data_IF_915223878107
#
_entry.id   IF_915223878107
#
_cell.length_a   1.000
_cell.length_b   1.000
_cell.length_c   1.000
_cell.angle_alpha   90.00
_cell.angle_beta   90.00
_cell.angle_gamma   90.00
#
_symmetry.space_group_name_H-M   'P 1'
#
loop_
_entity.id
_entity.type
_entity.pdbx_description
1 polymer ?
#
# COMPACT_ATOMS: atom_id res chain seq x y z
N UNK A 1 -1.59 12.04 2.64
CA UNK A 1 -0.44 11.52 2.64
C UNK A 1 0.08 10.10 1.87
N UNK A 2 -0.63 8.75 2.42
CA UNK A 2 -0.84 7.67 2.49
C UNK A 2 -0.78 7.55 0.71
N UNK A 3 -2.20 8.09 0.11
CA UNK A 3 -2.26 8.06 -1.41
C UNK A 3 -0.98 9.03 -2.33
N UNK A 4 -0.58 10.03 -1.52
CA UNK A 4 0.51 10.28 -2.70
C UNK A 4 2.11 9.54 -2.71
N UNK A 5 2.29 8.70 -1.47
CA UNK A 5 3.11 7.94 -1.44
C UNK A 5 3.12 6.96 -2.22
N UNK A 6 1.84 5.92 -2.01
CA UNK A 6 1.40 4.79 -2.97
C UNK A 6 1.71 5.51 -4.26
N UNK A 7 0.98 6.06 -4.85
CA UNK A 7 0.49 6.38 -6.33
C UNK A 7 1.73 7.75 -7.26
N UNK A 8 2.10 8.51 -6.57
CA UNK A 8 3.26 9.34 -7.18
C UNK A 8 4.23 9.19 -6.85
N UNK A 9 5.13 8.48 -5.96
CA UNK A 9 6.30 7.73 -5.26
C UNK A 9 6.73 6.24 -5.99
N UNK A 10 5.56 5.46 -5.39
CA UNK A 10 5.94 3.66 -5.27
C UNK A 10 5.31 3.62 -6.63
N UNK A 11 4.21 3.87 -7.17
CA UNK A 11 3.46 3.20 -8.75
C UNK A 11 4.30 3.42 -9.69
N UNK A 12 5.02 4.23 -9.97
CA UNK A 12 5.80 4.26 -11.23
C UNK A 12 7.03 3.24 -11.15
N UNK A 13 7.53 3.39 -10.07
CA UNK A 13 8.64 2.02 -9.89
C UNK A 13 8.24 1.03 -10.16
N UNK A 14 6.80 0.84 -9.20
CA UNK A 14 6.29 -0.85 -8.94
C UNK A 14 5.73 -1.10 -10.66
N UNK A 15 4.87 -0.55 -11.25
CA UNK A 15 4.92 -0.61 -12.93
C UNK A 15 5.62 -0.97 -13.44
N UNK A 16 6.99 -0.14 -13.63
CA UNK A 16 7.69 -0.52 -14.13
C UNK A 16 9.14 -1.90 -14.06
N UNK A 17 8.78 -2.29 -12.55
CA UNK A 17 9.36 -3.55 -12.52
C UNK A 17 8.61 -4.24 -11.93
N UNK A 18 7.32 -4.40 -12.67
CA UNK A 18 6.12 -5.34 -11.74
C UNK A 18 6.39 -7.07 -12.15
N UNK A 19 6.93 -6.98 -13.56
CA UNK A 19 7.37 -8.68 -13.65
C UNK A 19 8.39 -9.12 -12.93
N UNK A 20 9.20 -8.22 -12.29
CA UNK A 20 10.60 -8.53 -11.44
C UNK A 20 10.12 -9.37 -9.97
N UNK A 21 8.69 -9.13 -9.56
CA UNK A 21 8.10 -9.00 -8.14
C UNK A 21 7.09 -9.68 -7.86
N UNK A 22 7.08 -10.72 -6.95
CA UNK A 22 6.29 -11.89 -7.41
C UNK A 22 5.26 -11.45 -6.51
N UNK A 23 5.58 -10.73 -5.28
CA UNK A 23 4.17 -10.50 -4.40
C UNK A 23 4.58 -8.85 -4.06
N UNK A 24 3.81 -8.24 -3.74
CA UNK A 24 3.80 -6.68 -3.09
C UNK A 24 2.59 -6.41 -2.38
N UNK A 25 2.64 -5.54 -1.35
CA UNK A 25 1.25 -4.96 -0.59
C UNK A 25 1.56 -3.69 0.05
N UNK A 26 0.44 -2.78 0.00
CA UNK A 26 0.84 -1.76 1.01
C UNK A 26 0.08 -1.75 1.84
N UNK A 27 1.19 -0.94 2.91
CA UNK A 27 0.46 -1.24 4.79
C UNK A 27 0.83 -0.03 5.25
N UNK A 28 -0.75 0.17 5.87
CA UNK A 28 -0.86 0.95 6.50
C UNK A 28 -0.93 1.29 8.20
N UNK A 29 -0.33 2.15 9.00
CA UNK A 29 -0.60 1.60 10.42
C UNK A 29 -0.91 2.90 10.93
N UNK A 30 -1.55 3.33 11.73
CA UNK A 30 -2.14 4.44 12.12
C UNK A 30 -2.25 4.34 13.73
N UNK A 31 -1.43 3.80 14.38
CA UNK A 31 -1.08 3.70 15.64
C UNK A 31 -0.81 4.87 16.32
N UNK A 32 -1.29 5.33 17.83
CA UNK A 32 -1.60 6.17 18.79
C UNK A 32 -0.37 6.07 19.62
N UNK A 33 0.48 5.60 19.19
CA UNK A 33 1.91 5.47 19.88
C UNK A 33 3.77 6.22 19.26
N UNK A 34 4.20 6.56 20.13
CA UNK A 34 5.51 7.37 19.80
C UNK A 34 6.19 6.89 18.47
N UNK A 35 5.78 5.93 17.85
CA UNK A 35 5.80 5.62 16.25
C UNK A 35 5.16 6.37 15.46
N UNK A 36 4.11 7.01 15.68
CA UNK A 36 3.58 7.75 15.05
C UNK A 36 2.48 6.88 13.84
N UNK A 37 2.14 7.72 12.47
CA UNK A 37 1.61 6.66 11.31
C UNK A 37 2.59 6.53 10.53
N UNK A 38 2.83 5.42 9.98
CA UNK A 38 3.62 4.60 9.22
C UNK A 38 3.01 3.81 7.84
N UNK A 39 3.37 4.70 6.86
CA UNK A 39 3.09 3.64 5.74
C UNK A 39 4.56 2.93 5.20
N UNK A 40 4.20 1.57 4.49
CA UNK A 40 5.11 0.93 4.05
C UNK A 40 4.77 0.34 2.80
N UNK A 41 5.64 -0.14 1.64
CA UNK A 41 5.59 -0.57 0.36
C UNK A 41 6.26 -2.20 1.03
N UNK A 42 6.01 -3.34 0.75
CA UNK A 42 6.88 -4.62 0.69
C UNK A 42 6.39 -4.70 -0.20
N UNK A 43 7.63 -5.61 -0.86
CA UNK A 43 7.69 -6.78 -2.00
C UNK A 43 8.76 -7.68 -2.31
N UNK A 44 8.43 -8.88 -2.77
CA UNK A 44 9.01 -9.69 -3.11
C UNK A 44 9.75 -9.59 -4.25
N UNK A 45 10.99 -9.85 -4.67
CA UNK A 45 12.05 -9.71 -5.43
C UNK A 45 13.52 -10.01 -5.47
N UNK A 46 14.40 -10.16 -5.71
CA UNK A 46 16.36 -10.66 -5.83
C UNK A 46 16.46 -9.60 -5.69
N UNK A 47 17.71 -9.15 -4.57
CA UNK A 47 18.03 -8.47 -4.17
C UNK A 47 18.87 -7.57 -5.00
N UNK A 48 19.00 -7.67 -6.07
CA UNK A 48 19.64 -6.90 -7.33
C UNK A 48 18.57 -5.91 -7.79
N UNK A 49 17.15 -6.48 -7.82
CA UNK A 49 15.91 -5.68 -8.29
C UNK A 49 15.47 -4.97 -7.01
N UNK A 50 15.38 -5.10 -5.86
CA UNK A 50 15.59 -4.76 -4.78
C UNK A 50 16.36 -3.09 -4.91
N UNK A 51 17.40 -3.30 -5.28
CA UNK A 51 18.58 -2.34 -4.74
C UNK A 51 18.36 -1.19 -5.44
N UNK A 52 17.67 -1.78 -7.03
CA UNK A 52 17.05 -0.68 -8.65
C UNK A 52 15.92 -0.21 -7.92
N UNK A 53 15.41 -0.48 -6.91
CA UNK A 53 13.27 -0.04 -6.67
C UNK A 53 13.92 0.74 -5.76
N UNK A 54 14.50 0.54 -5.03
CA UNK A 54 15.55 1.65 -3.44
C UNK A 54 16.19 2.94 -4.26
N UNK A 55 16.87 3.03 -5.09
CA UNK A 55 17.29 3.75 -5.58
C UNK A 55 16.68 5.03 -6.65
N UNK A 56 15.37 4.16 -7.23
CA UNK A 56 14.63 4.71 -7.89
C UNK A 56 13.35 5.38 -7.32
N UNK A 57 13.19 4.78 -6.11
CA UNK A 57 12.30 5.46 -5.10
C UNK A 57 12.64 6.66 -4.27
N UNK A 58 14.07 6.47 -4.18
CA UNK A 58 15.38 7.55 -3.45
C UNK A 58 15.47 8.55 -4.05
N UNK A 59 15.04 8.78 -5.65
CA UNK A 59 15.36 9.65 -6.44
C UNK A 59 13.80 10.03 -7.06
N UNK A 60 12.88 9.80 -6.26
CA UNK A 60 11.63 11.04 -6.74
C UNK A 60 11.42 12.01 -5.81
N UNK A 61 11.22 13.06 -7.28
CA UNK A 61 11.13 14.73 -6.71
C UNK A 61 10.31 14.89 -5.75
N UNK A 62 9.24 13.94 -5.83
CA UNK A 62 7.70 14.26 -4.67
C UNK A 62 7.86 13.42 -3.84
N UNK A 63 9.19 12.50 -3.58
CA UNK A 63 9.26 12.03 -2.23
C UNK A 63 10.27 13.43 -1.78
N UNK A 64 11.37 13.74 -2.20
CA UNK A 64 12.21 14.85 -2.24
C UNK A 64 11.68 16.20 -1.66
N UNK A 65 10.65 16.79 -2.30
CA UNK A 65 9.54 17.79 -2.02
C UNK A 65 9.18 17.75 -0.47
N UNK A 66 8.59 16.48 -0.30
CA UNK A 66 7.72 16.16 0.51
C UNK A 66 8.75 15.75 1.89
N UNK A 67 10.29 15.35 1.85
CA UNK A 67 10.56 15.79 2.72
C UNK A 67 11.19 16.94 3.27
N UNK A 68 11.42 18.06 2.43
CA UNK A 68 11.93 19.55 2.70
C UNK A 68 10.43 19.85 3.37
N UNK A 69 9.27 19.87 2.65
CA UNK A 69 8.59 20.40 3.44
C UNK A 69 8.04 20.07 4.64
N UNK A 70 8.60 18.72 5.29
CA UNK A 70 8.73 18.57 6.66
C UNK A 70 7.34 17.53 6.74
N UNK A 71 6.90 17.01 5.32
CA UNK A 71 5.51 16.39 5.54
C UNK A 71 5.70 14.64 5.83
N UNK A 72 7.10 14.61 5.54
CA UNK A 72 7.67 13.16 5.78
C UNK A 72 8.63 13.10 6.76
N UNK A 73 8.70 12.76 7.91
CA UNK A 73 9.88 12.79 9.43
C UNK A 73 10.95 11.79 8.94
N UNK A 74 10.83 10.60 8.09
CA UNK A 74 11.85 9.79 7.80
C UNK A 74 11.70 8.52 6.49
N UNK A 75 12.52 8.37 5.81
CA UNK A 75 12.44 7.41 4.68
C UNK A 75 13.54 6.15 5.18
N UNK A 76 12.72 4.78 5.02
CA UNK A 76 13.46 3.97 5.35
C UNK A 76 13.75 2.68 4.46
N UNK A 77 15.01 1.77 4.12
CA UNK A 77 14.67 0.97 3.57
C UNK A 77 15.54 -0.69 4.33
N UNK A 78 14.79 -1.45 3.49
CA UNK A 78 15.78 -2.86 4.37
C UNK A 78 17.24 -3.28 4.01
N UNK A 79 17.97 -3.90 4.85
CA UNK A 79 19.34 -4.06 4.51
C UNK A 79 19.42 -5.28 3.65
N UNK A 80 19.95 -4.84 2.42
CA UNK A 80 19.96 -6.08 1.39
C UNK A 80 21.13 -6.84 1.79
N UNK A 81 22.10 -6.95 2.95
CA UNK A 81 23.04 -7.62 3.19
C UNK A 81 22.56 -8.85 4.32
N UNK A 82 21.50 -8.03 5.13
CA UNK A 82 20.61 -9.40 6.04
C UNK A 82 19.05 -9.37 6.20
N UNK A 83 18.88 -10.20 5.01
CA UNK A 83 17.41 -10.43 4.14
C UNK A 83 17.26 -11.58 5.24
N UNK A 84 16.66 -11.90 6.11
CA UNK A 84 15.59 -12.86 6.81
C UNK A 84 14.57 -13.76 7.16
N UNK A 85 14.42 -12.93 5.63
CA UNK A 85 12.68 -13.84 5.22
C UNK A 85 12.75 -13.51 3.90
N UNK A 86 13.17 -14.69 3.40
CA UNK A 86 12.97 -15.86 2.38
C UNK A 86 12.01 -16.40 1.61
N UNK A 87 10.80 -16.65 2.35
CA UNK A 87 9.44 -17.03 1.74
C UNK A 87 8.50 -16.58 2.27
N UNK A 88 8.05 -16.63 1.04
CA UNK A 88 6.76 -15.85 1.02
C UNK A 88 5.63 -14.99 2.17
N UNK A 89 5.31 -16.64 3.17
CA UNK A 89 4.49 -16.58 4.45
C UNK A 89 5.20 -15.68 5.40
N UNK A 90 6.80 -15.39 5.39
CA UNK A 90 7.70 -15.03 6.64
C UNK A 90 7.15 -13.02 6.79
N UNK A 91 5.93 -12.63 5.90
CA UNK A 91 5.59 -11.28 6.31
C UNK A 91 4.11 -11.73 6.61
N UNK A 92 3.59 -12.91 6.86
CA UNK A 92 2.23 -13.03 7.30
C UNK A 92 2.56 -13.20 8.68
N UNK A 93 1.13 -12.86 9.64
CA UNK A 93 1.33 -13.16 11.08
C UNK A 93 1.51 -14.56 11.45
N UNK A 94 2.42 -14.73 12.43
CA UNK A 94 2.57 -15.94 12.89
C UNK A 94 1.71 -16.78 13.69
N UNK A 95 0.47 -15.87 13.97
CA UNK A 95 -0.67 -16.94 14.77
C UNK A 95 -1.61 -17.37 13.80
N UNK A 96 -1.55 -16.93 12.53
CA UNK A 96 -2.39 -17.56 11.33
C UNK A 96 -2.45 -19.47 11.27
N UNK A 97 -2.94 -19.58 10.43
CA UNK A 97 -2.71 -21.29 10.26
C UNK A 97 -1.62 -21.32 8.82
N UNK A 98 -0.92 -22.31 9.07
CA UNK A 98 0.23 -22.47 7.91
C UNK A 98 -0.35 -21.70 6.47
N UNK A 99 -1.74 -22.70 6.30
CA UNK A 99 -2.23 -22.24 5.03
C UNK A 99 -2.78 -21.25 4.79
N UNK A 100 -3.21 -20.10 5.55
CA UNK A 100 -3.62 -18.93 5.26
C UNK A 100 -2.02 -17.86 5.57
N UNK A 101 -1.10 -18.29 6.14
CA UNK A 101 0.32 -18.03 6.36
C UNK A 101 0.82 -17.53 4.60
N UNK A 102 0.79 -18.92 3.74
CA UNK A 102 1.51 -19.04 2.88
C UNK A 102 0.02 -18.71 1.59
N UNK A 103 -1.07 -18.27 1.56
CA UNK A 103 -1.88 -17.77 0.15
C UNK A 103 -2.25 -16.52 0.80
N UNK A 104 -2.26 -15.98 2.24
CA UNK A 104 -2.37 -14.65 2.54
C UNK A 104 -1.79 -13.13 1.15
N UNK A 105 -0.09 -13.42 1.16
CA UNK A 105 0.41 -12.51 0.47
C UNK A 105 -0.38 -12.34 -1.25
N UNK A 106 -0.79 -13.09 -1.74
CA UNK A 106 -2.38 -13.12 -3.02
C UNK A 106 -3.02 -12.35 -2.83
N UNK A 107 -3.66 -12.86 -1.80
CA UNK A 107 -4.82 -11.78 -1.25
C UNK A 107 -5.16 -10.48 -1.39
N UNK A 108 -3.80 -10.17 -0.15
CA UNK A 108 -3.61 -8.34 0.11
C UNK A 108 -2.94 -8.06 -1.18
N UNK A 109 -2.30 -8.33 -2.04
CA UNK A 109 -1.89 -8.12 -3.03
C UNK A 109 -2.56 -7.38 -3.98
N UNK A 110 -4.07 -8.44 -4.22
CA UNK A 110 -4.88 -8.00 -5.23
C UNK A 110 -5.56 -7.03 -4.23
N UNK A 111 -6.24 -6.90 -2.77
CA UNK A 111 -6.39 -5.67 -2.15
C UNK A 111 -5.58 -4.42 -2.58
N UNK A 112 -4.16 -4.69 -2.47
CA UNK A 112 -3.23 -3.42 -2.82
C UNK A 112 -3.51 -2.80 -4.36
N UNK A 113 -3.73 -3.41 -4.97
CA UNK A 113 -3.82 -3.30 -6.43
C UNK A 113 -4.81 -2.75 -6.70
N UNK A 114 -6.23 -2.98 -6.00
CA UNK A 114 -7.56 -2.47 -6.47
C UNK A 114 -7.67 -0.99 -5.25
N UNK A 115 -6.86 -0.46 -4.34
CA UNK A 115 -6.51 0.12 -3.81
C UNK A 115 -5.83 1.41 -4.41
N UNK A 116 -5.03 1.02 -5.38
CA UNK A 116 -3.75 1.41 -6.32
C UNK A 116 -4.35 2.09 -7.22
N UNK A 117 -5.26 1.32 -7.90
CA UNK A 117 -6.47 1.50 -9.46
C UNK A 117 -7.31 2.52 -8.76
N UNK A 118 -8.08 2.58 -8.12
CA UNK A 118 -8.96 3.56 -7.30
C UNK A 118 -8.12 4.80 -7.75
N UNK A 119 -6.95 4.90 -6.84
CA UNK A 119 -6.35 6.12 -6.51
C UNK A 119 -6.29 6.81 -8.08
N UNK A 120 -5.53 5.77 -9.10
CA UNK A 120 -5.00 5.78 -10.18
C UNK A 120 -6.64 6.49 -10.86
N UNK A 121 -7.22 6.33 -11.09
CA UNK A 121 -8.80 6.29 -11.59
C UNK A 121 -9.51 7.30 -11.29
N UNK A 122 -9.00 8.05 -9.70
CA UNK A 122 -9.58 8.96 -9.18
C UNK A 122 -8.60 10.40 -9.49
N UNK A 123 -6.92 10.20 -9.84
CA UNK A 123 -6.64 11.11 -10.33
C UNK A 123 -6.32 11.74 -11.48
N UNK A 124 -7.02 10.86 -12.26
CA UNK A 124 -7.09 11.29 -13.87
C UNK A 124 -8.10 12.64 -13.98
N UNK A 125 -8.86 12.79 -12.64
CA UNK A 125 -9.53 13.78 -13.00
C UNK A 125 -8.94 15.43 -12.53
N UNK A 126 -7.35 15.05 -12.54
CA UNK A 126 -6.13 16.09 -12.39
C UNK A 126 -5.46 16.49 -13.36
N UNK A 127 -4.77 17.42 -13.34
CA UNK A 127 -3.45 17.73 -14.74
C UNK A 127 -2.24 17.02 -13.77
N UNK A 128 -1.52 16.15 -14.85
CA UNK A 128 -0.30 16.01 -14.30
C UNK A 128 1.07 16.28 -13.96
N UNK A 129 0.60 17.55 -14.53
CA UNK A 129 1.42 18.75 -13.71
C UNK A 129 1.58 19.57 -12.27
N UNK A 130 2.36 19.75 -11.14
CA UNK A 130 2.24 20.26 -9.98
C UNK A 130 3.88 21.42 -9.57
N UNK A 131 2.79 22.27 -9.41
CA UNK A 131 4.02 23.21 -9.19
C UNK A 131 4.57 23.40 -7.42
N UNK A 132 3.45 22.65 -6.47
CA UNK A 132 3.95 22.36 -5.14
C UNK A 132 2.74 21.65 -4.61
N UNK A 133 4.11 20.74 -3.87
CA UNK A 133 3.71 19.77 -3.32
C UNK A 133 2.72 19.98 -1.79
N UNK A 134 2.70 20.74 -1.47
CA UNK A 134 1.17 21.12 -0.63
C UNK A 134 -0.18 20.67 -1.40
N UNK A 135 -0.17 21.88 -2.68
CA UNK A 135 -0.94 21.72 -3.31
C UNK A 135 -1.56 20.07 -4.12
N UNK A 136 -0.14 19.69 -4.17
CA UNK A 136 -0.55 18.19 -4.78
C UNK A 136 -1.48 17.40 -3.69
N UNK A 137 -0.76 17.67 -2.15
CA UNK A 137 -1.52 17.08 -1.63
C UNK A 137 -2.99 17.18 -0.90
N UNK A 138 -3.49 18.35 -1.17
CA UNK A 138 -5.17 18.73 -1.04
C UNK A 138 -5.49 18.19 -2.75
N UNK A 139 -5.31 17.78 -3.28
CA UNK A 139 -5.44 17.01 -4.37
C UNK A 139 -5.49 15.46 -4.10
N UNK A 140 -4.48 15.00 -3.33
CA UNK A 140 -4.76 13.67 -2.96
C UNK A 140 -5.67 13.28 -1.72
N UNK A 141 -6.08 14.56 -1.19
CA UNK A 141 -6.94 14.47 0.22
C UNK A 141 -8.51 14.18 -0.18
N UNK A 142 -8.68 15.39 -1.45
CA UNK A 142 -10.08 14.94 -2.37
C UNK A 142 -10.50 13.71 -2.73
N UNK A 143 -8.68 13.35 -3.63
CA UNK A 143 -9.18 11.37 -4.10
C UNK A 143 -9.41 10.39 -2.69
N UNK A 144 -8.85 10.66 -1.56
CA UNK A 144 -8.78 9.84 0.01
C UNK A 144 -10.07 9.71 -0.36
N UNK A 145 -10.84 10.94 -0.16
CA UNK A 145 -12.21 11.84 0.29
C UNK A 145 -13.54 11.23 -1.08
N UNK A 146 -13.16 10.70 -2.01
CA UNK A 146 -13.81 9.65 -3.06
C UNK A 146 -13.70 8.41 -2.82
N UNK A 147 -12.62 7.74 -2.73
CA UNK A 147 -11.81 6.53 -2.78
C UNK A 147 -12.59 5.81 -1.03
N UNK A 148 -12.88 6.87 0.07
CA UNK A 148 -13.56 6.49 1.40
C UNK A 148 -15.07 6.35 1.11
N UNK A 149 -15.70 6.77 0.37
CA UNK A 149 -17.10 7.32 -0.31
C UNK A 149 -17.70 6.12 -0.66
N UNK A 150 -16.45 5.41 -1.43
CA UNK A 150 -16.69 4.24 -2.64
C UNK A 150 -16.62 3.05 -1.33
N UNK A 151 -15.66 3.25 -0.75
CA UNK A 151 -15.73 2.13 0.40
C UNK A 151 -16.67 2.02 1.03
N UNK A 152 -17.23 3.20 1.86
CA UNK A 152 -18.23 3.25 2.52
C UNK A 152 -19.54 2.94 1.60
N UNK A 153 -19.81 2.97 0.46
CA UNK A 153 -20.93 2.96 -0.27
C UNK A 153 -21.75 1.88 -0.85
N UNK A 154 -20.16 1.31 -1.44
CA UNK A 154 -19.89 0.06 -2.41
C UNK A 154 -19.71 -1.29 -1.72
N UNK A 155 -18.48 -0.99 -0.83
CA UNK A 155 -17.41 -1.89 -0.27
C UNK A 155 -18.45 -2.92 0.17
N UNK A 156 -19.31 -3.00 0.92
CA UNK A 156 -20.39 -3.98 1.05
C UNK A 156 -20.50 -4.67 0.33
N UNK A 157 -20.98 -4.45 -1.05
CA UNK A 157 -21.40 -5.26 -1.90
C UNK A 157 -20.36 -5.42 -3.04
N UNK A 158 -19.57 -4.43 -3.37
CA UNK A 158 -17.79 -5.22 -4.42
C UNK A 158 -17.27 -6.19 -3.40
N UNK A 159 -16.98 -5.77 -2.17
CA UNK A 159 -15.83 -6.44 -1.35
C UNK A 159 -16.53 -7.38 -0.59
N UNK A 160 -17.17 -7.04 -0.12
CA UNK A 160 -17.48 -8.18 1.67
C UNK A 160 -18.68 -9.12 0.88
N UNK A 161 -19.50 -8.73 -0.04
CA UNK A 161 -20.29 -9.21 -0.18
C UNK A 161 -19.45 -10.78 -1.23
N UNK A 162 -18.98 -10.63 -2.13
CA UNK A 162 -18.29 -11.08 -3.17
C UNK A 162 -17.33 -11.81 -2.13
N UNK A 163 -16.40 -11.57 -1.12
CA UNK A 163 -15.06 -12.01 -0.48
C UNK A 163 -15.87 -13.60 0.53
N UNK A 164 -17.60 -12.72 1.31
CA UNK A 164 -18.19 -14.14 1.23
C UNK A 164 -18.47 -15.09 0.23
N UNK A 165 -19.14 -14.73 -0.48
CA UNK A 165 -20.16 -15.90 -1.26
C UNK A 165 -18.42 -16.52 -1.98
N UNK A 166 -17.25 -16.67 -1.59
CA UNK A 166 -16.17 -17.43 -1.86
C UNK A 166 -16.29 -18.43 -0.90
N UNK A 167 -16.62 -17.75 0.71
CA UNK A 167 -16.30 -19.30 1.82
C UNK A 167 -17.76 -19.56 1.86
N UNK A 168 -18.47 -19.48 0.75
CA UNK A 168 -19.88 -19.82 1.13
C UNK A 168 -20.85 -19.64 1.81
N UNK A 169 -20.64 -17.73 2.30
CA UNK A 169 -21.71 -17.57 2.73
C UNK A 169 -21.63 -17.78 4.71
N UNK A 170 -20.41 -18.38 4.78
CA UNK A 170 -20.25 -18.98 6.66
C UNK A 170 -19.92 -17.40 6.72
N UNK A 171 -20.87 -17.45 7.97
CA UNK A 171 -20.64 -16.21 9.24
C UNK A 171 -19.23 -15.99 9.88
N UNK A 172 -18.76 -15.08 9.45
CA UNK A 172 -17.41 -14.38 10.45
C UNK A 172 -17.92 -14.21 11.30
N UNK A 173 -17.19 -14.82 12.61
CA UNK A 173 -16.46 -14.32 14.00
C UNK A 173 -16.29 -13.36 14.43
N UNK A 174 -17.07 -12.16 14.19
CA UNK A 174 -16.55 -10.97 14.55
C UNK A 174 -16.10 -10.58 16.27
N UNK A 175 -14.34 -10.30 16.66
CA UNK A 175 -14.17 -10.64 18.40
C UNK A 175 -14.23 -9.75 19.31
N UNK A 176 -14.09 -8.68 18.50
CA UNK A 176 -14.11 -7.51 18.80
C UNK A 176 -15.15 -6.30 17.59
N UNK A 177 -15.34 -5.57 17.87
CA UNK A 177 -16.15 -4.12 17.04
C UNK A 177 -14.83 -3.39 16.52
N UNK A 178 -14.79 -3.32 15.03
CA UNK A 178 -13.20 -3.00 14.46
C UNK A 178 -13.39 -1.63 14.83
N UNK A 179 -13.19 -0.89 14.91
CA UNK A 179 -12.47 0.17 14.84
C UNK A 179 -10.91 0.93 14.21
N UNK A 180 -10.90 1.63 13.42
CA UNK A 180 -9.83 2.33 12.97
C UNK A 180 -9.89 3.45 13.32
#
# INVERSE_FOLDING_TARGET
MDLLIAHAVVSPVLVKHINNISYWRFHRRAARDDTGHQFSFLFYSTPEIASIIYSEIAKSNVLSEAYEANLIKKVLFDNLDQLILENVEDTSDRRWSASLQKNWPSFIMGTSSLWLGLIDDAMQDYPESYTDIHLLLEKYREVDGKITRTWRTEGQHALLHHLNAIFGYEPLLIRKALSF
#
